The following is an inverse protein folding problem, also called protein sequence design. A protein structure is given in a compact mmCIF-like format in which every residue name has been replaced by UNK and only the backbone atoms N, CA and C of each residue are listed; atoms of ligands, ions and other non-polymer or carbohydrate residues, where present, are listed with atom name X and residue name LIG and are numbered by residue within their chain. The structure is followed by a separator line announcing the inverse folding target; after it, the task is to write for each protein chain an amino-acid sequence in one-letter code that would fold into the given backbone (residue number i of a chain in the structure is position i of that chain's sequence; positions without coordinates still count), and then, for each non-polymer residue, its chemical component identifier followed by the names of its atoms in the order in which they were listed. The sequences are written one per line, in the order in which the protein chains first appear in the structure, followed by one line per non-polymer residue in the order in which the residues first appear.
data_IF_025717992632
#
_entry.id   IF_025717992632
#
_cell.length_a   1.000
_cell.length_b   1.000
_cell.length_c   1.000
_cell.angle_alpha   90.00
_cell.angle_beta   90.00
_cell.angle_gamma   90.00
#
_symmetry.space_group_name_H-M   'P 1'
#
loop_
_entity.id
_entity.type
_entity.pdbx_description
1 polymer ?
#
# COMPACT_ATOMS: atom_id res chain seq x y z
N UNK A 1 -3.23 -2.05 -12.61
CA UNK A 1 -3.60 -2.65 -11.47
C UNK A 1 -4.03 -3.66 -11.69
N UNK A 2 -3.88 -4.79 -11.79
CA UNK A 2 -4.71 -6.01 -12.01
C UNK A 2 -4.98 -6.89 -10.60
N UNK A 3 -5.95 -7.12 -9.86
CA UNK A 3 -6.66 -7.96 -8.86
C UNK A 3 -7.21 -8.84 -9.17
N UNK A 4 -6.68 -10.06 -7.98
CA UNK A 4 -7.66 -11.21 -8.30
C UNK A 4 -8.31 -11.17 -6.67
N UNK A 5 -9.25 -11.43 -6.71
CA UNK A 5 -10.41 -11.59 -5.08
C UNK A 5 -10.57 -13.04 -5.29
N UNK A 6 -10.72 -13.31 -4.03
CA UNK A 6 -11.30 -15.27 -3.65
C UNK A 6 -11.79 -15.24 -2.15
N UNK A 7 -13.43 -14.95 -3.10
CA UNK A 7 -14.65 -15.43 -2.09
C UNK A 7 -14.31 -13.77 -0.46
N UNK A 8 -14.52 -12.96 -0.75
CA UNK A 8 -14.10 -12.21 0.07
C UNK A 8 -12.83 -12.51 1.39
N UNK A 9 -12.26 -13.05 1.21
CA UNK A 9 -10.67 -13.66 2.27
C UNK A 9 -9.79 -12.99 1.82
N UNK A 10 -9.52 -12.76 0.64
CA UNK A 10 -8.37 -11.76 0.24
C UNK A 10 -8.32 -10.84 -0.89
N UNK A 11 -7.13 -10.08 -1.27
CA UNK A 11 -7.05 -9.35 -2.46
C UNK A 11 -5.44 -9.73 -2.94
N UNK A 12 -5.09 -9.70 -4.19
CA UNK A 12 -4.00 -10.30 -4.16
C UNK A 12 -3.77 -9.09 -5.62
N UNK A 13 -2.74 -8.45 -5.36
CA UNK A 13 -2.90 -7.13 -6.12
C UNK A 13 -1.49 -6.96 -7.22
N UNK A 14 -1.41 -6.94 -8.43
CA UNK A 14 0.09 -6.74 -9.03
C UNK A 14 0.07 -5.22 -9.34
N UNK A 15 1.20 -4.71 -8.26
CA UNK A 15 1.71 -2.93 -9.22
C UNK A 15 3.01 -2.94 -9.86
N UNK A 16 2.55 -2.35 -10.71
CA UNK A 16 3.61 -1.88 -11.96
C UNK A 16 4.17 -0.23 -11.48
N UNK A 17 5.51 -0.29 -11.10
CA UNK A 17 5.79 0.95 -10.87
C UNK A 17 6.56 1.87 -11.93
N UNK A 18 6.76 3.13 -12.29
CA UNK A 18 7.64 3.71 -12.97
C UNK A 18 8.59 4.30 -12.06
N UNK A 19 10.00 4.32 -12.97
CA UNK A 19 10.98 4.80 -12.12
C UNK A 19 11.11 6.03 -11.54
N UNK A 20 11.58 5.76 -9.87
CA UNK A 20 10.96 7.13 -8.89
C UNK A 20 9.42 7.02 -8.36
N UNK A 21 8.61 6.07 -8.80
CA UNK A 21 7.20 6.36 -8.19
C UNK A 21 7.34 5.76 -6.51
N UNK A 22 6.62 7.53 -6.69
CA UNK A 22 6.08 7.37 -4.71
C UNK A 22 4.53 7.13 -4.57
N UNK A 23 4.11 6.17 -3.77
CA UNK A 23 3.24 5.77 -2.92
C UNK A 23 2.24 7.21 -1.84
N UNK A 24 1.50 7.82 -1.78
CA UNK A 24 0.67 8.31 -0.30
C UNK A 24 1.17 7.74 0.03
N UNK A 25 1.34 8.49 1.66
CA UNK A 25 1.36 7.47 3.35
C UNK A 25 -0.06 7.26 3.15
N UNK A 26 -0.40 6.18 3.27
CA UNK A 26 -1.45 5.23 3.65
C UNK A 26 -1.75 4.00 4.78
N UNK A 27 -2.90 3.96 4.96
CA UNK A 27 -3.64 2.69 5.88
C UNK A 27 -4.25 1.26 5.29
N UNK A 28 -4.31 0.49 5.72
CA UNK A 28 -4.37 -0.76 5.50
C UNK A 28 -5.94 -1.28 5.68
N UNK A 29 -6.49 -0.30 6.76
CA UNK A 29 -8.24 -0.26 6.99
C UNK A 29 -8.15 -1.91 7.87
N UNK A 30 -7.40 -2.24 9.00
CA UNK A 30 -6.97 -3.14 9.60
C UNK A 30 -7.07 -4.74 8.64
N UNK A 31 -6.60 -4.41 7.79
CA UNK A 31 -5.80 -5.73 7.20
C UNK A 31 -4.70 -5.76 7.13
N UNK A 32 -4.06 -7.02 6.91
CA UNK A 32 -2.68 -7.34 7.01
C UNK A 32 -2.37 -7.33 5.86
N UNK A 33 -1.04 -6.46 5.36
CA UNK A 33 -0.67 -6.10 3.72
C UNK A 33 0.60 -6.85 3.83
N UNK A 34 1.31 -8.46 2.76
CA UNK A 34 2.12 -8.49 2.98
C UNK A 34 2.75 -8.18 0.95
N UNK A 35 3.70 -7.72 0.98
CA UNK A 35 4.43 -7.36 -0.42
C UNK A 35 5.40 -8.12 -0.24
N UNK A 36 5.22 -8.88 -1.80
CA UNK A 36 6.55 -9.74 -2.35
C UNK A 36 6.88 -8.96 -3.57
N UNK A 37 7.86 -8.44 -3.31
CA UNK A 37 9.33 -7.93 -4.93
C UNK A 37 9.37 -8.36 -5.41
N UNK A 38 8.49 -8.23 -7.00
CA UNK A 38 8.66 -9.34 -8.19
C UNK A 38 9.91 -8.89 -8.99
N UNK A 39 10.33 -7.87 -8.81
CA UNK A 39 11.28 -7.00 -9.65
C UNK A 39 11.54 -5.36 -9.05
N UNK A 40 12.80 -5.12 -9.04
CA UNK A 40 13.27 -3.68 -8.98
C UNK A 40 13.90 -3.46 -7.14
N UNK A 41 13.96 -1.86 -6.46
CA UNK A 41 14.66 -2.07 -5.49
C UNK A 41 13.34 -0.63 -5.06
N UNK A 42 13.19 -1.11 -3.78
CA UNK A 42 11.67 -0.27 -2.94
C UNK A 42 12.62 0.32 -1.60
N UNK A 43 11.78 1.37 -1.37
CA UNK A 43 12.00 2.22 0.23
C UNK A 43 10.83 2.11 0.90
N UNK A 44 10.21 1.30 1.74
CA UNK A 44 9.72 1.34 2.35
C UNK A 44 9.71 2.47 3.93
N UNK A 45 8.55 3.33 3.55
CA UNK A 45 8.73 4.52 5.12
C UNK A 45 8.11 3.95 5.86
N UNK A 46 7.75 4.09 7.47
CA UNK A 46 6.96 3.59 7.85
C UNK A 46 6.95 4.81 8.91
N UNK A 47 5.30 5.19 9.63
CA UNK A 47 5.19 6.53 9.97
C UNK A 47 4.04 5.54 11.06
N UNK A 48 3.97 6.47 12.58
CA UNK A 48 3.33 6.39 13.35
C UNK A 48 1.68 6.43 13.07
N UNK A 49 1.41 5.63 13.60
CA UNK A 49 -0.28 5.66 13.10
C UNK A 49 -1.19 6.04 14.35
N UNK A 50 -1.46 7.28 14.70
CA UNK A 50 -1.52 7.85 16.01
C UNK A 50 -3.15 7.68 16.43
N UNK A 51 -4.21 6.80 15.33
CA UNK A 51 -5.11 5.99 15.38
C UNK A 51 -5.55 4.72 15.55
N UNK A 52 -4.31 3.85 15.67
CA UNK A 52 -4.64 2.35 15.84
C UNK A 52 -5.82 1.87 14.75
N UNK A 53 -6.24 2.10 13.57
CA UNK A 53 -6.86 1.98 12.62
C UNK A 53 -8.50 2.33 12.91
N UNK A 54 -8.41 3.65 13.52
CA UNK A 54 -9.76 4.52 13.79
C UNK A 54 -9.76 5.97 12.98
N UNK A 55 -9.27 5.93 11.96
CA UNK A 55 -9.01 7.88 11.75
C UNK A 55 -10.81 9.08 12.22
N UNK A 56 -10.23 9.70 12.97
CA UNK A 56 -11.09 10.89 13.07
C UNK A 56 -11.08 11.92 12.05
N UNK A 57 -12.39 12.79 12.17
CA UNK A 57 -12.86 13.54 11.60
C UNK A 57 -11.75 14.48 10.67
N UNK A 58 -11.98 14.47 9.36
CA UNK A 58 -11.06 14.88 8.40
C UNK A 58 -11.10 16.30 8.32
N UNK A 59 -10.68 16.95 9.22
CA UNK A 59 -10.47 18.82 9.04
C UNK A 59 -9.39 18.95 10.46
N UNK A 60 -8.73 17.67 11.00
CA UNK A 60 -8.13 18.14 12.25
C UNK A 60 -6.43 17.96 11.12
N UNK A 61 -5.42 18.63 11.77
CA UNK A 61 -4.40 18.93 10.93
C UNK A 61 -3.16 17.97 12.15
N UNK A 62 -2.66 16.77 11.33
CA UNK A 62 -1.70 15.92 11.99
C UNK A 62 -0.29 16.02 11.97
N UNK A 63 0.33 15.76 12.73
CA UNK A 63 1.89 16.10 12.61
C UNK A 63 2.16 14.23 12.48
N UNK A 64 3.03 13.47 11.41
CA UNK A 64 3.73 12.40 11.32
C UNK A 64 5.00 12.23 11.28
N UNK A 65 5.08 11.16 12.54
CA UNK A 65 6.25 10.99 12.73
C UNK A 65 6.71 9.62 12.50
N UNK A 66 7.74 9.88 11.52
CA UNK A 66 8.63 8.71 10.82
C UNK A 66 9.21 7.33 12.09
N UNK A 67 8.95 6.20 11.97
CA UNK A 67 9.31 5.55 12.92
C UNK A 67 10.85 4.71 12.18
N UNK A 68 10.92 4.17 10.53
CA UNK A 68 11.54 3.73 10.33
C UNK A 68 11.78 3.39 8.42
N UNK A 69 12.95 3.70 8.15
CA UNK A 69 12.85 3.53 6.74
C UNK A 69 13.48 1.97 6.53
N UNK A 70 13.36 1.13 5.82
CA UNK A 70 13.41 0.06 5.04
C UNK A 70 14.02 -0.13 3.33
N UNK A 71 15.09 -1.10 3.13
CA UNK A 71 15.23 -1.15 1.64
C UNK A 71 14.92 -2.53 1.57
N UNK A 72 14.53 -3.04 -0.10
CA UNK A 72 13.72 -4.24 -0.36
C UNK A 72 14.77 -4.95 -1.72
N UNK A 73 14.59 -5.78 -2.08
CA UNK A 73 15.21 -5.81 -3.17
C UNK A 73 14.31 -7.08 -3.78
N UNK A 74 14.84 -7.40 -5.33
CA UNK A 74 14.07 -8.58 -5.90
C UNK A 74 13.97 -9.39 -5.19
N UNK A 75 12.91 -10.59 -4.67
CA UNK A 75 12.80 -11.72 -3.61
C UNK A 75 12.23 -11.53 -2.39
N UNK A 76 12.30 -10.02 -1.73
CA UNK A 76 12.48 -9.83 -0.43
C UNK A 76 10.85 -9.55 -0.32
N UNK A 77 10.46 -10.12 0.65
CA UNK A 77 8.63 -9.97 1.51
C UNK A 77 8.92 -8.93 2.25
N UNK A 78 7.48 -8.13 2.70
CA UNK A 78 7.55 -6.56 3.78
C UNK A 78 5.91 -7.23 3.98
N UNK A 79 5.81 -7.03 5.24
CA UNK A 79 5.08 -6.95 5.98
C UNK A 79 4.39 -6.03 6.74
N UNK A 80 3.27 -5.35 6.53
CA UNK A 80 2.61 -3.86 7.48
C UNK A 80 1.59 -3.84 8.06
N UNK A 81 0.62 -3.48 8.88
CA UNK A 81 -0.67 -3.41 9.13
C UNK A 81 -0.26 -1.64 10.07
N UNK A 82 -1.99 -1.96 10.21
CA UNK A 82 -2.66 -0.71 10.77
C UNK A 82 -2.19 -0.68 12.34
N UNK A 83 -1.62 -1.81 13.32
CA UNK A 83 -0.47 -1.78 14.40
C UNK A 83 1.04 -1.55 14.25
N UNK A 84 1.18 -2.02 13.34
CA UNK A 84 2.69 -1.66 13.02
C UNK A 84 2.94 0.30 12.42
N UNK A 85 1.86 0.53 11.50
CA UNK A 85 1.96 2.14 10.83
C UNK A 85 1.55 2.17 9.83
N UNK A 86 1.33 3.70 9.91
CA UNK A 86 0.92 3.38 8.02
C UNK A 86 2.26 3.57 7.48
N UNK A 87 2.26 3.74 6.05
CA UNK A 87 3.79 3.33 5.05
C UNK A 87 3.53 4.39 4.05
N UNK A 88 4.75 4.34 3.34
CA UNK A 88 4.52 4.95 2.16
C UNK A 88 5.78 3.80 1.06
N UNK A 89 5.59 3.54 -0.10
CA UNK A 89 6.08 3.14 -0.53
C UNK A 89 6.62 3.43 -1.89
N UNK A 90 8.09 3.55 -2.00
CA UNK A 90 9.25 4.38 -3.04
C UNK A 90 9.30 2.88 -3.91
N UNK A 91 9.80 3.24 -5.37
CA UNK A 91 10.27 2.64 -6.16
C UNK A 91 11.78 3.34 -6.45
N UNK A 92 12.94 2.75 -5.98
CA UNK A 92 14.07 3.37 -5.99
C UNK A 92 14.83 3.19 -7.82
N UNK A 93 14.25 2.55 -8.04
CA UNK A 93 15.09 1.98 -9.26
C UNK A 93 14.64 2.78 -10.60
N UNK A 94 15.79 3.20 -10.98
CA UNK A 94 16.02 4.35 -12.52
C UNK A 94 15.53 3.76 -13.57
N UNK A 95 15.57 2.28 -13.75
CA UNK A 95 14.93 1.58 -14.68
C UNK A 95 13.28 1.56 -14.97
N UNK A 96 12.92 0.71 -16.27
CA UNK A 96 11.59 0.52 -16.26
C UNK A 96 10.77 -0.66 -15.87
N UNK A 97 9.96 -1.34 -15.64
CA UNK A 97 9.70 -2.19 -14.92
C UNK A 97 9.63 -2.69 -13.53
N UNK A 98 9.64 -1.85 -12.30
CA UNK A 98 9.75 -2.58 -10.90
C UNK A 98 8.13 -3.17 -10.74
N UNK A 99 8.31 -4.26 -10.33
CA UNK A 99 7.04 -4.86 -9.75
C UNK A 99 6.81 -5.60 -8.34
N UNK A 100 5.64 -4.87 -7.69
CA UNK A 100 5.56 -5.64 -6.20
C UNK A 100 4.17 -6.64 -6.73
N UNK A 101 4.38 -7.67 -5.78
CA UNK A 101 2.79 -8.55 -5.74
C UNK A 101 2.49 -7.84 -3.79
N UNK A 102 1.24 -7.15 -3.73
CA UNK A 102 0.27 -7.28 -2.72
C UNK A 102 -0.21 -8.29 -2.29
N UNK A 103 -1.01 -8.63 -0.88
CA UNK A 103 -1.58 -9.36 -0.69
C UNK A 103 -1.97 -8.83 0.80
N UNK A 104 -3.36 -8.76 0.70
CA UNK A 104 -4.16 -8.26 1.65
C UNK A 104 -5.08 -8.95 2.43
N UNK A 105 -5.45 -9.43 3.69
CA UNK A 105 -6.34 -10.39 4.36
C UNK A 105 -6.70 -9.33 5.65
N UNK A 106 -8.31 -9.45 5.87
CA UNK A 106 -8.92 -9.70 4.80
C UNK A 106 -9.20 -8.29 3.63
N UNK A 107 -9.72 -8.71 2.60
CA UNK A 107 -9.64 -7.95 1.26
C UNK A 107 -10.76 -6.52 1.81
N UNK A 108 -10.03 -5.09 1.25
CA UNK A 108 -10.53 -4.41 1.60
C UNK A 108 -10.85 -3.28 -0.06
N UNK A 109 -11.59 -2.15 -0.03
CA UNK A 109 -11.66 -1.16 -1.20
C UNK A 109 -11.32 0.02 -0.92
N UNK A 110 -10.65 0.54 0.36
CA UNK A 110 -11.27 1.57 0.82
C UNK A 110 -9.50 2.24 1.69
N UNK A 111 -8.71 3.08 1.38
CA UNK A 111 -7.75 3.33 2.38
C UNK A 111 -7.86 4.61 3.09
N UNK A 112 -7.21 4.97 4.37
CA UNK A 112 -7.11 6.48 4.65
C UNK A 112 -5.67 6.92 4.39
N UNK A 113 -5.29 8.05 3.51
CA UNK A 113 -4.25 8.64 2.60
C UNK A 113 -3.90 9.82 3.36
N UNK A 114 -2.33 9.89 3.67
CA UNK A 114 -2.40 11.34 4.04
C UNK A 114 -2.02 12.28 3.36
N UNK A 115 -2.39 13.17 3.46
CA UNK A 115 -2.23 14.61 2.69
C UNK A 115 -0.96 15.14 3.19
N UNK A 116 0.05 15.18 2.51
CA UNK A 116 1.05 15.53 3.55
C UNK A 116 0.98 17.50 2.99
N UNK A 117 0.17 17.90 1.92
CA UNK A 117 0.19 19.76 1.53
C UNK A 117 -1.22 19.88 2.88
N UNK A 118 -2.06 19.71 3.11
CA UNK A 118 -2.60 19.65 3.93
C UNK A 118 -2.32 19.20 5.13
N UNK A 119 -1.90 18.44 5.61
CA UNK A 119 -1.67 17.76 6.97
C UNK A 119 -2.91 16.77 7.78
N UNK A 120 -3.60 16.71 6.35
CA UNK A 120 -4.65 15.90 7.20
C UNK A 120 -4.99 14.33 6.62
N UNK A 121 -5.86 13.68 6.63
CA UNK A 121 -6.47 12.69 6.51
C UNK A 121 -7.84 12.76 5.58
N UNK A 122 -7.79 11.48 4.38
CA UNK A 122 -8.85 11.77 3.56
C UNK A 122 -9.08 9.91 3.24
N UNK A 123 -10.63 9.20 3.52
CA UNK A 123 -10.31 8.06 2.75
C UNK A 123 -10.52 8.28 1.44
N UNK A 124 -9.94 6.84 0.68
CA UNK A 124 -10.06 7.18 -0.98
C UNK A 124 -10.61 5.30 -1.01
N UNK A 125 -11.74 5.35 -2.15
CA UNK A 125 -11.76 4.31 -2.74
C UNK A 125 -9.89 4.02 -3.45
N UNK A 126 -10.10 2.70 -3.85
CA UNK A 126 -9.05 2.36 -4.25
C UNK A 126 -9.27 2.09 -5.68
N UNK A 127 -8.82 2.30 -6.80
CA UNK A 127 -9.22 2.39 -8.02
C UNK A 127 -8.57 0.82 -8.94
N UNK A 128 -9.04 -0.03 -9.34
CA UNK A 128 -8.13 -1.11 -9.76
C UNK A 128 -9.05 -1.91 -11.34
N UNK A 129 -8.17 -2.38 -11.91
CA UNK A 129 -8.58 -3.37 -13.17
C UNK A 129 -8.77 -4.70 -13.08
N UNK A 130 -9.98 -5.45 -13.06
CA UNK A 130 -9.85 -6.24 -12.65
C UNK A 130 -9.77 -7.52 -13.84
N UNK A 131 -9.02 -8.22 -13.60
CA UNK A 131 -9.15 -9.28 -14.97
C UNK A 131 -9.72 -10.09 -14.59
N UNK A 132 -10.85 -10.04 -15.51
CA UNK A 132 -11.79 -11.73 -15.82
C UNK A 132 -11.09 -12.44 -16.44
N UNK A 133 -11.10 -13.76 -15.74
CA UNK A 133 -10.34 -15.02 -16.17
C UNK A 133 -11.38 -15.28 -17.44
N UNK A 134 -10.72 -15.39 -18.59
CA UNK A 134 -11.62 -15.61 -20.10
C UNK A 134 -11.98 -17.07 -19.84
N UNK A 135 -12.93 -17.50 -19.94
CA UNK A 135 -13.52 -19.07 -19.64
C UNK A 135 -12.46 -20.35 -20.78
N UNK A 136 -12.23 -20.98 -20.22
CA UNK A 136 -11.05 -22.26 -20.47
C UNK A 136 -12.23 -22.66 -21.87
N UNK A 137 -11.17 -22.51 -23.27
CA UNK A 137 -11.72 -22.65 -24.59
C UNK A 137 -11.46 -24.56 -24.90
#
# INVERSE_FOLDING_TARGET
MLVHEYQNRYHVILLCWKPNQVSTIHSHLQSDCYIKILRGDFKEEIYENPFNGYFPSRNLSFDLNSKSALFYHTDDVLFVNDKIGLHRVTNLSETPHSVSLHLYIPPFTRSDIFDESTSSFKETEIAWEEVKEEPDK
#
